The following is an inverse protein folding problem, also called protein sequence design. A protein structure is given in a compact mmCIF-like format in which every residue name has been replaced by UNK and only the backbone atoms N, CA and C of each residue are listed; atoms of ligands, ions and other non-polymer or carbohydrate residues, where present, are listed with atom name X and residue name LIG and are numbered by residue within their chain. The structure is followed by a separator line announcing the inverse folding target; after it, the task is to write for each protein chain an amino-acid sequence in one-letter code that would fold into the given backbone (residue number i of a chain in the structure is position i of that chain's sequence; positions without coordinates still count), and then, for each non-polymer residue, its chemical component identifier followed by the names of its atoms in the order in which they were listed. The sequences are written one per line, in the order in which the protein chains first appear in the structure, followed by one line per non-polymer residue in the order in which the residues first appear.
data_IF_572902351623
#
_entry.id   IF_572902351623
#
_cell.length_a   1.000
_cell.length_b   1.000
_cell.length_c   1.000
_cell.angle_alpha   90.00
_cell.angle_beta   90.00
_cell.angle_gamma   90.00
#
_symmetry.space_group_name_H-M   'P 1'
#
loop_
_entity.id
_entity.type
_entity.pdbx_description
1 polymer ?
#
# COMPACT_ATOMS: atom_id res chain seq x y z
N UNK A 1 -22.82 -28.51 -9.70
CA UNK A 1 -22.90 -27.17 -9.97
C UNK A 1 -22.54 -25.96 -9.45
N UNK A 2 -22.59 -26.04 -7.57
CA UNK A 2 -22.80 -24.97 -6.77
C UNK A 2 -21.28 -24.81 -7.32
N UNK A 3 -20.07 -25.31 -7.01
CA UNK A 3 -18.75 -24.97 -7.31
C UNK A 3 -18.13 -24.33 -8.42
N UNK A 4 -19.19 -24.09 -8.94
CA UNK A 4 -19.06 -23.71 -10.94
C UNK A 4 -18.95 -21.90 -10.52
N UNK A 5 -20.33 -21.50 -9.94
CA UNK A 5 -21.09 -20.41 -9.83
C UNK A 5 -20.19 -19.54 -8.25
N UNK A 6 -19.70 -20.23 -7.61
CA UNK A 6 -18.58 -19.87 -6.35
C UNK A 6 -17.48 -19.66 -6.99
N UNK A 7 -16.37 -20.24 -8.16
CA UNK A 7 -15.23 -20.17 -8.64
C UNK A 7 -15.61 -18.80 -9.65
N UNK A 8 -16.73 -18.47 -10.42
CA UNK A 8 -16.71 -17.67 -11.18
C UNK A 8 -16.83 -16.39 -10.48
N UNK A 9 -17.86 -16.21 -9.39
CA UNK A 9 -17.97 -15.42 -7.85
C UNK A 9 -16.70 -14.92 -7.62
N UNK A 10 -16.06 -16.09 -7.15
CA UNK A 10 -14.70 -15.50 -6.79
C UNK A 10 -13.45 -15.23 -7.82
N UNK A 11 -13.72 -15.42 -8.86
CA UNK A 11 -12.88 -14.65 -10.45
C UNK A 11 -13.00 -13.86 -10.46
N UNK A 12 -14.38 -13.09 -10.74
CA UNK A 12 -15.08 -11.88 -11.19
C UNK A 12 -14.94 -10.92 -9.70
N UNK A 13 -14.89 -11.37 -8.53
CA UNK A 13 -14.47 -11.09 -7.65
C UNK A 13 -12.98 -9.87 -7.43
N UNK A 14 -12.20 -10.79 -8.16
CA UNK A 14 -10.57 -10.09 -8.23
C UNK A 14 -10.21 -8.94 -8.95
N UNK A 15 -11.59 -8.62 -10.09
CA UNK A 15 -11.41 -7.51 -11.01
C UNK A 15 -12.06 -5.92 -9.89
N UNK A 16 -12.95 -6.67 -8.84
CA UNK A 16 -13.50 -5.56 -7.84
C UNK A 16 -12.23 -5.62 -6.63
N UNK A 17 -11.66 -6.22 -6.60
CA UNK A 17 -9.97 -6.15 -5.79
C UNK A 17 -9.13 -5.30 -7.04
N UNK A 18 -8.72 -5.20 -7.71
CA UNK A 18 -8.06 -4.68 -8.81
C UNK A 18 -8.37 -3.24 -8.80
N UNK A 19 -9.80 -2.92 -8.88
CA UNK A 19 -10.29 -1.48 -9.17
C UNK A 19 -10.00 -0.85 -7.83
N UNK A 20 -10.60 -1.30 -6.71
CA UNK A 20 -10.18 -0.43 -5.13
C UNK A 20 -8.66 -0.20 -5.11
N UNK A 21 -7.51 -1.05 -5.79
CA UNK A 21 -6.25 -0.66 -5.74
C UNK A 21 -5.78 0.51 -7.00
N UNK A 22 -6.35 0.29 -7.76
CA UNK A 22 -6.31 1.22 -9.16
C UNK A 22 -6.57 2.28 -8.62
N UNK A 23 -7.77 2.74 -7.72
CA UNK A 23 -8.60 4.02 -6.96
C UNK A 23 -7.83 4.66 -5.65
N UNK A 24 -7.11 3.92 -4.92
CA UNK A 24 -6.10 4.04 -3.56
C UNK A 24 -5.07 4.70 -4.69
N UNK A 25 -4.49 4.26 -5.54
CA UNK A 25 -3.06 4.32 -5.50
C UNK A 25 -3.21 5.50 -6.89
N UNK A 26 -4.32 5.90 -7.89
CA UNK A 26 -4.59 7.53 -8.31
C UNK A 26 -4.61 8.12 -6.79
N UNK A 27 -5.64 8.28 -6.02
CA UNK A 27 -5.98 8.99 -4.93
C UNK A 27 -4.53 9.41 -3.85
N UNK A 28 -3.90 8.26 -3.26
CA UNK A 28 -3.29 8.18 -2.26
C UNK A 28 -1.77 8.22 -2.39
N UNK A 29 -1.52 7.50 -3.61
CA UNK A 29 -0.15 7.59 -4.07
C UNK A 29 0.30 8.75 -5.37
N UNK A 30 -0.72 9.46 -5.86
CA UNK A 30 -0.72 10.66 -6.92
C UNK A 30 -0.21 10.38 -7.90
N UNK A 31 -0.44 8.86 -8.46
CA UNK A 31 -0.54 7.97 -9.87
C UNK A 31 -0.98 9.21 -10.87
N UNK A 32 -1.87 9.70 -10.57
CA UNK A 32 -2.92 10.33 -11.71
C UNK A 32 -2.03 11.93 -11.98
N UNK A 33 -0.98 12.43 -10.87
CA UNK A 33 -0.35 13.61 -10.98
C UNK A 33 0.96 13.45 -12.38
N UNK A 34 0.73 14.53 -13.22
CA UNK A 34 1.86 15.25 -14.46
C UNK A 34 2.45 15.84 -14.44
N UNK A 35 3.37 15.87 -13.19
CA UNK A 35 4.43 16.72 -12.47
C UNK A 35 5.10 18.00 -13.69
N UNK A 36 4.92 17.26 -15.20
CA UNK A 36 6.01 17.94 -16.54
C UNK A 36 5.36 17.95 -17.94
N UNK A 37 5.60 18.59 -18.22
CA UNK A 37 5.24 18.80 -19.78
C UNK A 37 6.13 17.94 -20.82
N UNK A 38 6.75 17.15 -20.23
CA UNK A 38 7.78 15.89 -20.87
C UNK A 38 7.42 14.56 -20.95
N UNK A 39 6.71 14.01 -21.56
CA UNK A 39 6.21 13.09 -21.48
C UNK A 39 7.38 11.42 -20.61
N UNK A 40 8.65 11.40 -21.07
CA UNK A 40 9.48 10.65 -20.47
C UNK A 40 9.56 10.62 -18.86
N UNK A 41 9.26 12.31 -18.23
CA UNK A 41 9.37 12.54 -17.33
C UNK A 41 7.90 12.01 -16.12
N UNK A 42 7.10 12.22 -16.67
CA UNK A 42 5.64 11.63 -16.85
C UNK A 42 5.94 10.00 -16.42
N UNK A 43 6.34 9.16 -17.74
CA UNK A 43 6.35 7.89 -17.37
C UNK A 43 7.22 7.15 -16.27
N UNK A 44 8.58 8.19 -15.90
CA UNK A 44 9.50 8.07 -14.77
C UNK A 44 8.79 8.15 -13.77
N UNK A 45 8.09 9.16 -13.38
CA UNK A 45 7.25 9.48 -12.10
C UNK A 45 6.40 8.51 -11.73
N UNK A 46 5.20 7.76 -12.91
CA UNK A 46 4.40 6.73 -12.89
C UNK A 46 5.00 5.53 -12.04
N UNK A 47 6.36 5.34 -12.79
CA UNK A 47 6.93 4.00 -12.49
C UNK A 47 7.13 3.77 -10.81
N UNK A 48 8.06 5.32 -10.57
CA UNK A 48 8.45 5.45 -9.13
C UNK A 48 7.04 5.30 -8.00
N UNK A 49 6.23 5.91 -8.75
CA UNK A 49 4.78 5.91 -8.08
C UNK A 49 3.95 4.63 -7.45
N UNK A 50 4.40 3.82 -8.79
CA UNK A 50 3.95 2.09 -8.74
C UNK A 50 4.82 1.79 -8.02
N UNK A 51 6.29 1.65 -8.23
CA UNK A 51 7.12 0.95 -6.90
C UNK A 51 6.68 1.39 -6.02
N UNK A 52 6.42 2.33 -5.13
CA UNK A 52 6.02 3.22 -3.98
C UNK A 52 5.09 2.60 -2.81
N UNK A 53 3.85 2.57 -4.01
CA UNK A 53 2.77 2.33 -3.88
C UNK A 53 2.97 0.35 -3.37
N UNK A 54 3.26 -0.03 -4.52
CA UNK A 54 3.82 -1.54 -4.28
C UNK A 54 4.85 -1.58 -3.11
N UNK A 55 5.69 -1.39 -2.57
CA UNK A 55 6.23 -1.38 -1.44
C UNK A 55 5.70 -0.97 0.00
N UNK A 56 5.02 0.11 0.03
CA UNK A 56 4.02 0.07 0.83
C UNK A 56 3.05 -0.73 1.27
N UNK A 57 1.94 -1.93 -0.29
CA UNK A 57 1.33 -3.14 0.53
C UNK A 57 2.03 -3.78 1.22
N UNK A 58 3.74 -4.24 0.52
CA UNK A 58 4.35 -4.83 1.31
C UNK A 58 5.08 -4.99 2.23
N UNK A 59 5.39 -3.76 3.11
CA UNK A 59 5.28 -3.09 4.43
C UNK A 59 4.02 -3.40 5.10
N UNK A 60 2.80 -3.53 4.31
CA UNK A 60 1.56 -3.58 5.18
C UNK A 60 1.65 -5.04 5.45
N UNK A 61 2.05 -5.96 5.07
CA UNK A 61 1.67 -7.50 4.83
C UNK A 61 3.35 -8.04 5.85
N UNK A 62 4.29 -7.19 6.03
CA UNK A 62 5.31 -7.27 6.66
C UNK A 62 4.74 -6.80 8.32
N UNK A 63 4.11 -5.93 8.59
CA UNK A 63 3.73 -5.46 9.71
C UNK A 63 2.35 -6.52 10.51
N UNK A 64 2.08 -7.38 9.59
CA UNK A 64 1.36 -8.58 9.72
C UNK A 64 1.93 -9.58 11.08
N UNK A 65 0.92 -9.41 12.08
CA UNK A 65 1.38 -10.59 13.22
C UNK A 65 1.12 -11.96 12.41
N UNK A 66 1.90 -12.60 12.86
CA UNK A 66 1.97 -14.33 12.58
C UNK A 66 0.58 -15.23 12.77
N UNK A 67 0.16 -14.29 13.72
CA UNK A 67 -1.42 -15.37 14.12
C UNK A 67 -2.72 -14.44 13.81
N UNK A 68 -2.60 -13.24 12.87
CA UNK A 68 -3.90 -12.82 12.70
C UNK A 68 -4.33 -13.03 11.33
N UNK A 69 -5.28 -13.71 11.31
CA UNK A 69 -6.29 -14.68 9.79
C UNK A 69 -6.57 -12.78 8.91
N UNK A 70 -6.72 -13.24 7.56
CA UNK A 70 -6.92 -12.77 6.62
C UNK A 70 -8.64 -12.02 6.61
N UNK A 71 -9.44 -12.43 7.24
CA UNK A 71 -10.94 -11.61 7.79
C UNK A 71 -10.40 -11.26 8.72
N UNK A 72 -9.36 -11.43 9.95
CA UNK A 72 -9.43 -10.39 11.04
C UNK A 72 -8.99 -9.01 10.57
N UNK A 73 -8.44 -9.03 9.45
CA UNK A 73 -7.77 -7.36 9.21
C UNK A 73 -8.34 -6.54 8.78
N UNK A 74 -8.59 -5.52 9.42
CA UNK A 74 -9.06 -4.27 9.03
C UNK A 74 -8.82 -3.96 7.72
N UNK A 75 -9.54 -3.28 7.04
CA UNK A 75 -8.91 -3.07 5.44
C UNK A 75 -7.95 -1.78 5.86
N UNK A 76 -6.83 -1.92 6.02
CA UNK A 76 -5.76 -1.02 6.13
C UNK A 76 -5.68 0.01 5.40
N UNK A 77 -5.43 1.11 4.84
CA UNK A 77 -5.28 1.97 3.25
C UNK A 77 -4.45 2.27 3.91
N UNK A 78 -3.80 2.66 2.40
CA UNK A 78 -2.39 3.54 1.97
C UNK A 78 -2.62 4.78 3.18
N UNK A 79 -3.58 5.37 3.03
CA UNK A 79 -4.05 6.17 4.01
C UNK A 79 -3.52 6.52 5.57
N UNK A 80 -4.15 5.46 5.87
CA UNK A 80 -4.28 5.25 7.26
C UNK A 80 -2.95 4.76 7.83
N UNK A 81 -2.11 3.99 6.77
CA UNK A 81 -1.18 3.27 7.21
C UNK A 81 0.18 4.38 7.22
N UNK A 82 0.06 5.42 6.05
CA UNK A 82 1.53 6.41 5.87
C UNK A 82 1.88 7.09 7.18
N UNK A 83 0.91 7.88 7.93
CA UNK A 83 0.53 8.24 9.05
C UNK A 83 1.36 7.45 10.03
N UNK A 84 1.22 6.40 10.40
CA UNK A 84 1.63 5.14 11.25
C UNK A 84 3.31 5.19 10.63
N UNK A 85 3.78 5.04 9.65
CA UNK A 85 5.17 4.89 9.64
C UNK A 85 5.72 6.35 9.45
N UNK A 86 5.57 7.58 9.29
CA UNK A 86 5.87 8.71 10.09
C UNK A 86 6.24 8.98 11.02
N UNK A 87 5.01 8.67 12.00
CA UNK A 87 5.36 8.36 13.68
C UNK A 87 6.38 7.04 13.96
N UNK A 88 6.30 6.28 13.11
CA UNK A 88 7.42 5.04 13.63
C UNK A 88 8.85 5.70 13.06
N UNK A 89 8.88 6.62 12.38
CA UNK A 89 10.28 7.14 11.82
C UNK A 89 10.66 8.25 12.69
N UNK A 90 9.35 9.21 12.99
CA UNK A 90 9.71 9.99 14.18
C UNK A 90 10.29 9.66 15.98
N UNK A 91 9.85 8.49 15.90
CA UNK A 91 10.38 7.62 17.30
C UNK A 91 11.75 6.88 17.38
N UNK A 92 12.56 7.01 15.91
CA UNK A 92 13.69 6.68 16.23
C UNK A 92 14.42 8.12 15.89
N UNK A 93 14.87 7.81 17.32
CA UNK A 93 16.05 9.18 17.61
C UNK A 93 17.89 8.71 17.64
N UNK A 94 18.59 9.33 17.30
CA UNK A 94 19.95 8.70 17.42
C UNK A 94 21.17 9.87 18.27
N UNK A 95 21.76 9.46 19.29
CA UNK A 95 22.43 10.93 20.00
C UNK A 95 23.68 9.62 20.56
N UNK A 96 25.08 10.06 20.24
CA UNK A 96 26.21 9.89 20.52
C UNK A 96 26.44 8.19 19.96
N UNK A 97 26.16 8.31 18.72
CA UNK A 97 26.57 6.74 18.32
C UNK A 97 25.25 5.48 18.66
N UNK A 98 24.52 5.73 19.56
CA UNK A 98 23.15 5.05 19.49
C UNK A 98 21.97 5.46 18.82
N UNK A 99 21.34 4.14 18.84
CA UNK A 99 19.90 4.43 18.12
C UNK A 99 18.82 3.46 19.15
N UNK A 100 17.66 4.28 19.43
CA UNK A 100 16.39 4.62 20.07
C UNK A 100 15.35 4.47 19.98
N UNK A 101 14.42 3.91 20.28
CA UNK A 101 12.77 3.70 20.20
C UNK A 101 12.02 4.46 20.80
N UNK A 102 11.58 5.28 20.95
CA UNK A 102 10.65 5.64 21.50
C UNK A 102 9.19 4.71 21.49
N UNK A 103 9.21 4.08 23.18
CA UNK A 103 8.16 3.10 22.89
C UNK A 103 6.73 4.20 23.38
#
# INVERSE_FOLDING_TARGET
MKGAIDLLAWFYNQRAGAENLIKEANNDAGLAAHPSGRWIMNCNHFQLAMLAYNLNCWLMLFNREEQAKVDTLQHTTLATTRLRFLFLAAKIWRHAGRVGVSY
#
